data_IF_034693954605
#
_entry.id   IF_034693954605
#
_cell.length_a   1.000
_cell.length_b   1.000
_cell.length_c   1.000
_cell.angle_alpha   90.00
_cell.angle_beta   90.00
_cell.angle_gamma   90.00
#
_symmetry.space_group_name_H-M   'P 1'
#
loop_
_entity.id
_entity.type
_entity.pdbx_description
1 polymer ?
#
# COMPACT_ATOMS: atom_id res chain seq x y z
N UNK A 1 12.79 7.05 -6.72
CA UNK A 1 12.21 6.38 -5.71
C UNK A 1 11.68 5.10 -6.12
N UNK A 2 11.73 3.95 -5.90
CA UNK A 2 10.55 3.17 -6.29
C UNK A 2 9.37 3.46 -5.86
N UNK A 3 8.36 2.34 -6.37
CA UNK A 3 6.85 2.57 -6.12
C UNK A 3 6.46 2.26 -4.75
N UNK A 4 7.21 1.53 -4.15
CA UNK A 4 7.36 0.61 -2.72
C UNK A 4 7.63 1.69 -2.08
N UNK A 5 8.22 2.05 -2.17
CA UNK A 5 9.28 2.73 -1.25
C UNK A 5 8.11 4.12 -0.75
N UNK A 6 7.53 4.76 -1.87
CA UNK A 6 6.66 5.98 -1.97
C UNK A 6 5.58 5.27 -1.59
N UNK A 7 5.09 4.27 -1.37
CA UNK A 7 3.41 3.43 -1.03
C UNK A 7 3.98 3.16 0.68
N UNK A 8 5.00 2.98 0.99
CA UNK A 8 5.64 2.97 2.42
C UNK A 8 5.67 4.33 3.27
N UNK A 9 6.17 4.89 2.75
CA UNK A 9 6.47 6.87 3.41
C UNK A 9 4.65 7.31 3.03
N UNK A 10 3.71 7.13 2.34
CA UNK A 10 2.24 7.49 2.52
C UNK A 10 2.25 7.12 4.09
N UNK A 11 2.07 5.63 3.55
CA UNK A 11 1.39 5.42 4.80
C UNK A 11 1.95 5.63 6.34
N UNK A 12 3.26 6.23 6.42
CA UNK A 12 3.82 6.42 7.58
C UNK A 12 3.63 7.46 7.94
N UNK A 13 3.30 8.51 6.92
CA UNK A 13 2.90 9.62 6.61
C UNK A 13 1.37 10.11 7.51
N UNK A 14 0.65 9.15 7.63
CA UNK A 14 -0.59 8.79 8.18
C UNK A 14 -1.21 7.97 9.17
N UNK A 15 -0.47 6.95 9.47
CA UNK A 15 -0.38 6.00 10.47
C UNK A 15 0.65 5.91 10.84
N UNK A 16 0.52 5.71 12.69
CA UNK A 16 1.24 5.55 13.05
C UNK A 16 2.71 4.06 12.90
N UNK A 17 2.34 3.18 12.39
CA UNK A 17 2.97 2.01 12.09
C UNK A 17 1.76 1.71 10.45
N UNK A 18 2.78 0.99 10.10
CA UNK A 18 2.42 -0.21 9.06
C UNK A 18 1.07 -1.18 9.37
N UNK A 19 1.51 -1.63 10.33
CA UNK A 19 0.70 -2.85 11.29
C UNK A 19 -1.30 -2.28 11.20
N UNK A 20 -0.69 -0.92 11.97
CA UNK A 20 -2.22 0.04 12.18
C UNK A 20 -2.74 0.43 10.96
N UNK A 21 -2.12 0.16 10.13
CA UNK A 21 -2.55 0.95 8.79
C UNK A 21 -3.66 -0.82 8.00
N UNK A 22 -2.56 -1.95 8.17
CA UNK A 22 -3.19 -2.96 7.79
C UNK A 22 -4.24 -3.40 8.42
N UNK A 23 -4.64 -2.84 9.82
CA UNK A 23 -5.65 -3.14 10.00
C UNK A 23 -6.31 -2.21 9.34
N UNK A 24 -6.74 -0.96 10.05
CA UNK A 24 -7.90 -0.11 9.25
C UNK A 24 -8.17 -0.37 7.90
N UNK A 25 -7.09 -0.47 7.02
CA UNK A 25 -7.26 -1.03 5.26
C UNK A 25 -8.16 -2.39 5.33
N UNK A 26 -8.49 -3.26 6.48
CA UNK A 26 -8.55 -4.53 6.41
C UNK A 26 -7.73 -5.74 5.58
N UNK A 27 -6.79 -5.60 5.43
CA UNK A 27 -5.74 -6.13 4.80
C UNK A 27 -4.80 -7.19 5.73
N UNK A 28 -4.39 -8.18 5.60
CA UNK A 28 -3.39 -8.83 6.44
C UNK A 28 -2.36 -8.47 6.25
N UNK A 29 -1.67 -8.08 7.60
CA UNK A 29 0.01 -7.86 8.08
C UNK A 29 1.01 -8.13 6.70
N UNK A 30 0.67 -9.53 6.87
CA UNK A 30 1.66 -10.38 6.14
C UNK A 30 1.16 -9.93 4.24
N UNK A 31 0.50 -9.52 4.06
CA UNK A 31 -0.03 -9.66 2.35
C UNK A 31 0.75 -7.77 2.26
N UNK A 32 0.27 -6.53 3.02
CA UNK A 32 0.89 -5.68 3.46
C UNK A 32 2.66 -5.63 2.89
N UNK A 33 3.32 -6.70 3.86
CA UNK A 33 4.44 -6.82 4.33
C UNK A 33 5.05 -7.35 2.56
N UNK A 34 4.51 -7.75 2.19
CA UNK A 34 5.15 -8.73 1.12
C UNK A 34 4.72 -7.60 -0.02
N UNK A 35 3.68 -6.85 -0.46
CA UNK A 35 3.69 -5.70 -1.36
C UNK A 35 4.94 -4.84 -1.22
N UNK A 36 5.00 -4.33 -0.14
CA UNK A 36 6.08 -3.20 0.62
C UNK A 36 7.46 -4.24 0.28
N UNK A 37 7.71 -5.23 0.11
CA UNK A 37 9.17 -5.84 0.21
C UNK A 37 9.43 -6.14 -1.18
N UNK A 38 8.88 -6.83 -1.83
CA UNK A 38 8.93 -7.23 -2.94
C UNK A 38 8.37 -6.54 -4.28
N UNK A 39 7.37 -6.47 -4.76
CA UNK A 39 6.66 -5.57 -5.93
C UNK A 39 4.89 -5.51 -6.15
N UNK A 40 4.17 -4.36 -5.85
CA UNK A 40 3.18 -4.06 -6.36
C UNK A 40 2.63 -4.40 -7.48
N UNK A 41 3.59 -4.83 -8.49
CA UNK A 41 2.90 -5.18 -9.69
C UNK A 41 2.35 -6.52 -9.53
N UNK A 42 2.79 -7.35 -8.46
CA UNK A 42 1.96 -8.53 -8.56
C UNK A 42 1.48 -8.81 -7.06
N UNK A 43 1.09 -7.59 -6.53
CA UNK A 43 -0.19 -7.39 -5.58
C UNK A 43 -2.07 -8.01 -6.61
N UNK A 44 -2.44 -8.69 -5.80
CA UNK A 44 -3.76 -8.52 -6.09
C UNK A 44 -4.40 -7.19 -6.33
N UNK A 45 -5.12 -7.11 -7.66
CA UNK A 45 -5.69 -5.23 -7.75
C UNK A 45 -6.45 -4.94 -6.61
N UNK A 46 -7.50 -6.09 -6.26
CA UNK A 46 -8.36 -6.08 -4.79
C UNK A 46 -7.59 -5.24 -3.54
N UNK A 47 -6.36 -5.94 -3.23
CA UNK A 47 -5.45 -5.79 -2.17
C UNK A 47 -5.01 -3.77 -2.85
N UNK A 48 -4.71 -3.35 -3.77
CA UNK A 48 -4.06 -2.24 -4.31
C UNK A 48 -5.32 -0.83 -4.21
N UNK A 49 -6.62 -2.01 -4.73
CA UNK A 49 -7.62 -0.85 -4.30
C UNK A 49 -8.24 -0.90 -3.01
N UNK A 50 -7.97 -1.59 -2.00
CA UNK A 50 -8.07 -0.94 -0.43
C UNK A 50 -7.55 -0.15 -0.05
N UNK A 51 -5.82 -0.14 -0.71
CA UNK A 51 -4.99 0.90 0.10
C UNK A 51 -5.21 2.11 -0.40
N UNK A 52 -5.37 2.37 -1.63
CA UNK A 52 -5.07 3.34 -2.33
C UNK A 52 -6.73 4.25 -1.73
N UNK A 53 -7.66 3.04 -1.58
CA UNK A 53 -8.89 3.93 -1.30
C UNK A 53 -8.56 4.27 0.66
N UNK A 54 -7.84 3.90 1.26
CA UNK A 54 -7.89 4.16 2.46
C UNK A 54 -6.80 5.44 2.64
N UNK A 55 -6.26 5.62 1.52
CA UNK A 55 -5.02 6.60 1.98
C UNK A 55 -5.62 7.45 0.80
N UNK A 56 -6.39 7.41 0.31
CA UNK A 56 -7.26 8.48 -0.60
C UNK A 56 -6.55 8.83 -1.91
N UNK A 57 -6.28 8.08 -2.53
CA UNK A 57 -5.14 8.48 -3.61
C UNK A 57 -5.55 7.25 -5.04
N UNK A 58 -5.27 7.76 -6.64
CA UNK A 58 -5.49 7.30 -7.39
C UNK A 58 -4.46 5.97 -7.45
N UNK A 59 -4.77 4.54 -7.86
CA UNK A 59 -4.04 3.86 -8.13
C UNK A 59 -3.40 3.75 -9.48
N UNK A 60 -3.85 5.04 -10.21
CA UNK A 60 -2.68 5.06 -11.59
C UNK A 60 -1.30 5.82 -11.14
N UNK A 61 -1.37 6.18 -9.74
CA UNK A 61 -0.25 7.17 -9.11
C UNK A 61 1.06 5.54 -9.43
N UNK A 62 0.44 4.42 -9.13
CA UNK A 62 1.49 3.60 -9.18
C UNK A 62 1.80 2.56 -10.24
N UNK A 63 0.97 3.04 -11.20
CA UNK A 63 0.85 1.81 -12.98
C UNK A 63 0.94 2.48 -13.33
N UNK A 64 0.46 4.10 -13.49
CA UNK A 64 1.02 4.81 -14.63
C UNK A 64 2.36 5.40 -14.83
N UNK A 65 2.88 5.16 -16.08
CA UNK A 65 4.55 5.55 -16.43
C UNK A 65 4.32 6.86 -16.42
#
# INVERSE_FOLDING_TARGET
>A
MNRELKLRNMILDRYSSLRRFASEADIPYSTLMTILSRDMGGASFDVVIKICRKLEIDPKEFYSE
#
